data_IF_394168533271
#
_entry.id   IF_394168533271
#
_cell.length_a   1.000
_cell.length_b   1.000
_cell.length_c   1.000
_cell.angle_alpha   90.00
_cell.angle_beta   90.00
_cell.angle_gamma   90.00
#
_symmetry.space_group_name_H-M   'P 1'
#
loop_
_entity.id
_entity.type
_entity.pdbx_description
1 polymer ?
#
# COMPACT_ATOMS: atom_id res chain seq x y z
N UNK A 1 -12.44 -7.37 18.87
CA UNK A 1 -12.72 -7.13 17.56
C UNK A 1 -12.18 -8.23 16.29
N UNK A 2 -12.61 -8.70 15.33
CA UNK A 2 -12.20 -10.00 14.49
C UNK A 2 -11.80 -8.98 13.17
N UNK A 3 -10.98 -9.78 12.48
CA UNK A 3 -10.68 -8.67 10.81
C UNK A 3 -11.19 -10.21 10.19
N UNK A 4 -11.30 -9.90 8.57
CA UNK A 4 -11.73 -10.60 7.86
C UNK A 4 -12.02 -10.23 6.32
N UNK A 5 -10.72 -11.09 5.67
CA UNK A 5 -10.33 -10.40 4.22
C UNK A 5 -11.11 -11.36 3.22
N UNK A 6 -11.99 -10.19 2.09
CA UNK A 6 -12.23 -10.88 1.24
C UNK A 6 -11.55 -10.40 -0.15
N UNK A 7 -11.48 -11.66 -0.71
CA UNK A 7 -10.53 -11.09 -2.35
C UNK A 7 -11.57 -10.78 -3.16
N UNK A 8 -11.60 -9.61 -4.16
CA UNK A 8 -12.27 -9.34 -5.36
C UNK A 8 -12.05 -9.32 -6.56
N UNK A 9 -11.80 -9.80 -7.53
CA UNK A 9 -11.74 -9.66 -8.91
C UNK A 9 -12.36 -8.00 -9.24
N UNK A 10 -11.58 -7.24 -9.85
CA UNK A 10 -11.53 -5.60 -10.16
C UNK A 10 -10.80 -5.50 -11.44
N UNK A 11 -11.99 -4.61 -12.44
CA UNK A 11 -11.82 -4.45 -13.96
C UNK A 11 -11.71 -2.46 -14.17
N UNK A 12 -10.16 -2.37 -13.91
CA UNK A 12 -10.15 -1.44 -13.96
C UNK A 12 -9.95 -0.61 -15.58
N UNK A 13 -10.83 0.63 -16.25
CA UNK A 13 -10.16 0.62 -16.73
C UNK A 13 -8.83 1.40 -17.56
N UNK A 14 -8.70 1.78 -18.90
CA UNK A 14 -7.62 2.07 -19.23
C UNK A 14 -7.03 3.37 -18.58
N UNK A 15 -7.64 3.94 -17.90
CA UNK A 15 -7.10 5.14 -17.49
C UNK A 15 -6.66 4.44 -15.90
N UNK A 16 -7.49 3.51 -15.57
CA UNK A 16 -7.48 3.50 -13.92
C UNK A 16 -6.18 2.48 -13.86
N UNK A 17 -6.09 1.73 -14.92
CA UNK A 17 -4.67 0.28 -15.46
C UNK A 17 -3.32 1.55 -15.07
N UNK A 18 -2.81 2.53 -16.09
CA UNK A 18 -2.26 3.52 -15.70
C UNK A 18 -1.82 3.79 -14.77
N UNK A 19 -3.09 4.37 -13.70
CA UNK A 19 -2.82 4.48 -12.37
C UNK A 19 -2.28 3.58 -11.46
N UNK A 20 -3.17 2.58 -11.96
CA UNK A 20 -1.99 1.95 -10.60
C UNK A 20 -0.92 0.87 -11.30
N UNK A 21 -0.65 1.27 -12.50
CA UNK A 21 1.22 1.05 -13.01
C UNK A 21 2.21 2.12 -12.07
N UNK A 22 1.57 3.05 -12.05
CA UNK A 22 2.12 4.44 -11.56
C UNK A 22 2.11 4.24 -10.02
N UNK A 23 0.75 3.79 -9.78
CA UNK A 23 1.43 3.35 -8.25
C UNK A 23 2.09 2.25 -7.14
N UNK A 24 2.01 1.20 -8.20
CA UNK A 24 3.18 0.13 -7.62
C UNK A 24 4.66 0.74 -7.96
N UNK A 25 4.67 1.69 -8.68
CA UNK A 25 5.93 2.05 -9.50
C UNK A 25 6.40 2.99 -8.66
N UNK A 26 5.63 3.61 -8.04
CA UNK A 26 6.00 4.74 -6.32
C UNK A 26 6.09 4.20 -5.22
N UNK A 27 5.24 3.54 -4.90
CA UNK A 27 5.31 2.33 -3.49
C UNK A 27 6.73 1.90 -3.52
N UNK A 28 7.24 1.14 -4.46
CA UNK A 28 8.23 0.54 -4.66
C UNK A 28 9.44 1.40 -4.33
N UNK A 29 9.36 2.94 -5.29
CA UNK A 29 10.09 3.83 -5.43
C UNK A 29 10.50 3.93 -3.87
N UNK A 30 9.51 4.44 -3.51
CA UNK A 30 9.29 4.73 -1.82
C UNK A 30 10.21 4.01 -0.71
N UNK A 31 9.84 2.63 -1.15
CA UNK A 31 10.51 1.30 -0.32
C UNK A 31 11.65 1.61 -0.29
N UNK A 32 12.31 1.49 -1.73
CA UNK A 32 13.47 1.52 -2.07
C UNK A 32 14.19 2.94 -1.49
N UNK A 33 13.56 3.75 -1.10
CA UNK A 33 14.65 5.03 -1.61
C UNK A 33 14.96 5.17 0.64
N UNK A 34 13.35 4.78 1.18
CA UNK A 34 14.37 4.85 2.66
C UNK A 34 14.88 3.61 3.25
N UNK A 35 14.65 2.06 2.01
CA UNK A 35 15.05 1.42 3.05
C UNK A 35 16.74 1.64 2.68
N UNK A 36 17.31 2.45 1.29
CA UNK A 36 18.69 2.80 1.45
C UNK A 36 19.51 3.76 2.59
N UNK A 37 18.24 4.71 2.65
CA UNK A 37 18.67 5.66 3.80
C UNK A 37 18.70 4.92 5.51
N UNK A 38 17.90 4.03 5.22
CA UNK A 38 18.20 3.55 6.73
C UNK A 38 19.11 2.58 6.71
N UNK A 39 19.68 2.03 5.54
CA UNK A 39 20.68 1.26 5.70
C UNK A 39 22.07 1.94 5.84
N UNK A 40 21.70 3.35 5.61
CA UNK A 40 22.96 3.54 5.32
C UNK A 40 23.33 4.96 6.90
N UNK A 41 22.36 4.60 7.39
CA UNK A 41 22.03 5.45 9.18
C UNK A 41 22.59 4.09 9.95
N UNK A 42 22.50 3.40 10.06
CA UNK A 42 22.72 1.54 10.77
C UNK A 42 23.79 1.42 10.38
N UNK A 43 24.33 1.52 9.34
CA UNK A 43 25.73 1.20 9.08
C UNK A 43 27.12 2.35 9.17
N UNK A 44 26.51 3.49 9.34
CA UNK A 44 27.24 4.64 10.00
C UNK A 44 27.14 4.72 11.62
N UNK A 45 25.97 4.67 12.08
CA UNK A 45 25.57 5.18 13.57
C UNK A 45 25.14 4.00 14.30
N UNK A 46 24.83 3.14 13.76
CA UNK A 46 24.20 1.74 14.82
C UNK A 46 22.79 2.50 15.15
N UNK A 47 22.29 3.18 14.14
CA UNK A 47 20.60 3.82 15.05
C UNK A 47 19.40 3.79 13.86
N UNK A 48 18.24 3.53 13.42
CA UNK A 48 17.90 3.44 12.74
C UNK A 48 16.86 4.93 12.57
N UNK A 49 16.62 5.18 11.15
CA UNK A 49 15.27 6.70 11.20
C UNK A 49 14.07 6.03 11.49
N UNK A 50 13.42 6.87 11.72
CA UNK A 50 12.23 6.23 12.54
C UNK A 50 11.04 6.31 11.23
N UNK A 51 9.61 6.28 11.31
CA UNK A 51 8.78 6.06 10.40
C UNK A 51 8.62 7.74 10.44
N UNK A 52 8.57 8.77 11.40
CA UNK A 52 7.90 9.88 11.36
C UNK A 52 9.06 10.34 10.81
N UNK A 53 10.28 10.16 10.76
CA UNK A 53 11.34 10.69 10.03
C UNK A 53 11.17 10.88 8.61
N UNK A 54 10.83 9.77 8.41
CA UNK A 54 11.09 9.18 6.70
C UNK A 54 9.75 9.81 6.49
N UNK A 55 8.79 10.19 7.01
CA UNK A 55 7.77 10.36 6.83
C UNK A 55 7.38 11.64 6.26
N UNK A 56 8.37 12.61 7.07
CA UNK A 56 8.51 14.18 7.02
C UNK A 56 9.26 14.12 5.68
N UNK A 57 10.31 13.28 5.75
CA UNK A 57 11.21 13.73 4.34
C UNK A 57 11.04 13.73 3.16
N UNK A 58 9.74 12.64 2.93
CA UNK A 58 8.94 12.81 1.92
C UNK A 58 7.66 13.48 1.36
N UNK A 59 7.54 14.11 2.34
CA UNK A 59 6.74 15.07 2.60
C UNK A 59 7.53 16.15 1.40
N UNK A 60 8.57 16.57 2.39
CA UNK A 60 9.47 17.37 1.47
C UNK A 60 10.06 17.03 0.09
N UNK A 61 9.99 15.97 -0.35
CA UNK A 61 10.82 15.36 -1.68
C UNK A 61 9.46 15.74 -2.20
N UNK A 62 8.62 15.46 -1.77
CA UNK A 62 7.12 15.25 -3.13
C UNK A 62 6.90 17.08 -3.61
N UNK A 63 7.90 18.01 -2.44
CA UNK A 63 7.21 19.27 -2.92
C UNK A 63 8.00 19.61 -4.16
N UNK A 64 9.53 19.22 -4.21
CA UNK A 64 10.61 19.34 -5.53
C UNK A 64 9.92 18.72 -6.72
N UNK A 65 10.63 19.44 -8.03
CA UNK A 65 10.02 19.67 -9.79
C UNK A 65 10.30 18.22 -9.34
N UNK A 66 11.42 17.33 -9.24
CA UNK A 66 12.13 15.52 -9.39
C UNK A 66 11.31 15.01 -8.88
N UNK A 67 10.48 15.21 -7.72
CA UNK A 67 9.59 13.91 -7.35
C UNK A 67 8.06 14.32 -7.24
N UNK A 68 7.86 15.63 -8.12
CA UNK A 68 6.52 15.69 -7.53
C UNK A 68 5.14 14.99 -8.52
N UNK A 69 5.90 13.91 -9.35
CA UNK A 69 5.38 12.43 -9.74
C UNK A 69 4.55 11.89 -8.65
N UNK A 70 5.32 11.99 -7.26
CA UNK A 70 4.52 11.56 -6.10
C UNK A 70 3.08 11.97 -5.60
N UNK A 71 2.90 12.91 -6.16
CA UNK A 71 1.12 13.73 -5.93
C UNK A 71 0.11 13.09 -6.88
N UNK A 72 0.20 12.32 -7.76
CA UNK A 72 -0.06 12.09 -8.47
C UNK A 72 -1.26 10.69 -8.19
N UNK A 73 -0.35 9.92 -7.04
CA UNK A 73 -0.92 8.48 -6.73
C UNK A 73 -1.32 8.79 -5.07
N UNK A 74 -1.95 8.01 -4.94
CA UNK A 74 -2.82 8.19 -3.42
C UNK A 74 -1.41 7.89 -2.28
N UNK A 75 -1.86 9.46 -1.52
CA UNK A 75 -0.81 9.79 -0.70
C UNK A 75 -0.76 8.63 0.79
N UNK A 76 -2.13 7.93 1.07
CA UNK A 76 -1.99 6.88 1.92
C UNK A 76 -1.06 5.74 1.35
N UNK A 77 -1.22 5.27 0.44
CA UNK A 77 -0.60 4.15 -0.37
C UNK A 77 1.08 4.38 -0.15
N UNK A 78 1.51 5.76 -0.08
CA UNK A 78 2.83 5.93 -0.22
C UNK A 78 3.12 5.92 1.49
N UNK A 79 2.32 6.03 2.41
CA UNK A 79 2.64 6.08 3.84
C UNK A 79 2.87 4.55 4.53
N UNK A 80 1.51 4.06 3.56
CA UNK A 80 2.03 2.43 3.83
C UNK A 80 2.87 1.79 3.40
N UNK A 81 3.50 2.36 2.31
CA UNK A 81 4.98 1.55 1.80
C UNK A 81 6.14 2.26 3.07
N UNK A 82 6.46 2.90 3.60
CA UNK A 82 6.93 3.57 4.53
C UNK A 82 7.11 2.73 5.89
N UNK A 83 5.83 2.28 6.38
CA UNK A 83 5.32 1.49 7.47
C UNK A 83 5.37 0.28 7.28
N UNK A 84 5.23 -0.27 5.92
CA UNK A 84 5.93 -2.19 5.72
C UNK A 84 7.18 -1.92 5.71
N UNK A 85 8.16 -0.77 5.39
CA UNK A 85 9.43 -0.78 5.35
C UNK A 85 9.93 -0.56 6.68
N UNK A 86 8.98 0.31 7.66
CA UNK A 86 9.36 0.00 9.19
C UNK A 86 9.07 -1.30 9.95
N UNK A 87 7.98 -2.59 9.68
CA UNK A 87 7.73 -3.39 9.88
C UNK A 87 8.98 -4.12 9.64
N UNK A 88 9.53 -4.11 8.37
CA UNK A 88 10.54 -5.20 7.61
C UNK A 88 11.87 -4.95 8.92
N UNK A 89 12.16 -3.83 9.07
CA UNK A 89 13.33 -3.27 10.14
C UNK A 89 13.36 -3.65 11.05
N UNK A 90 11.57 -3.35 11.87
CA UNK A 90 11.31 -4.13 13.18
C UNK A 90 11.70 -5.76 13.40
N UNK A 91 11.15 -6.57 12.15
CA UNK A 91 11.62 -8.04 12.54
C UNK A 91 12.92 -8.14 12.14
N UNK A 92 13.76 -7.37 12.00
CA UNK A 92 15.31 -7.77 11.41
C UNK A 92 16.02 -8.22 12.78
N UNK A 93 15.39 -6.70 13.90
CA UNK A 93 16.03 -6.21 15.20
C UNK A 93 15.34 -7.00 15.78
N UNK A 94 14.35 -8.12 15.69
CA UNK A 94 13.99 -8.84 16.78
C UNK A 94 14.70 -10.55 16.15
N UNK A 95 14.51 -10.67 15.20
CA UNK A 95 15.28 -11.78 14.61
C UNK A 95 16.72 -11.28 13.70
N UNK A 96 17.51 -10.99 13.76
CA UNK A 96 18.78 -10.59 13.02
C UNK A 96 19.00 -11.94 12.04
N UNK A 97 18.46 -13.25 11.83
CA UNK A 97 18.78 -13.93 11.34
C UNK A 97 18.19 -13.99 9.72
N UNK A 98 16.70 -13.03 9.72
CA UNK A 98 16.41 -12.66 9.01
C UNK A 98 16.68 -11.82 7.53
N UNK A 99 18.06 -11.41 7.96
CA UNK A 99 18.63 -10.11 7.53
C UNK A 99 18.12 -8.96 7.16
N UNK A 100 18.74 -7.64 6.66
CA UNK A 100 18.07 -6.35 6.30
C UNK A 100 16.97 -6.85 5.36
N UNK A 101 15.86 -6.09 5.08
CA UNK A 101 14.74 -5.94 4.29
C UNK A 101 15.88 -5.57 2.68
N UNK A 102 15.33 -6.07 1.63
CA UNK A 102 15.82 -6.30 0.58
C UNK A 102 15.29 -5.64 -0.01
N UNK A 103 15.86 -5.23 -1.16
CA UNK A 103 15.57 -3.82 -2.00
C UNK A 103 14.58 -4.74 -3.46
N UNK A 104 13.18 -3.80 -3.55
CA UNK A 104 12.27 -4.39 -4.48
C UNK A 104 12.70 -4.14 -5.84
N UNK A 105 12.59 -5.38 -6.59
CA UNK A 105 12.91 -4.51 -8.43
C UNK A 105 11.60 -5.09 -8.94
N UNK A 106 11.61 -4.19 -10.10
CA UNK A 106 10.54 -4.12 -10.66
C UNK A 106 10.13 -5.89 -10.85
N UNK A 107 11.28 -6.73 -11.78
CA UNK A 107 10.47 -8.03 -12.32
C UNK A 107 10.33 -9.24 -11.41
N UNK A 108 11.17 -8.60 -10.01
CA UNK A 108 10.72 -9.60 -9.28
C UNK A 108 10.24 -9.22 -8.35
N UNK A 109 9.07 -7.57 -8.26
CA UNK A 109 8.51 -7.30 -6.94
C UNK A 109 7.31 -8.04 -7.29
N UNK A 110 6.15 -8.21 -6.69
CA UNK A 110 4.87 -8.20 -6.57
C UNK A 110 4.08 -7.32 -6.58
N UNK A 111 3.51 -7.03 -7.92
CA UNK A 111 2.66 -5.71 -8.43
C UNK A 111 1.46 -5.38 -6.98
N UNK A 112 1.67 -4.67 -5.88
CA UNK A 112 0.83 -4.39 -5.19
C UNK A 112 0.95 -3.12 -4.37
N UNK A 113 -0.11 -2.61 -4.13
CA UNK A 113 -0.33 -1.15 -2.77
C UNK A 113 -1.26 -1.48 -2.10
N UNK A 114 -1.25 -0.79 -0.73
CA UNK A 114 -2.40 -1.14 0.38
C UNK A 114 -2.75 0.27 0.46
N UNK A 115 -4.01 0.27 0.70
CA UNK A 115 -4.49 1.89 1.21
C UNK A 115 -5.29 1.90 2.48
N UNK A 116 -5.34 2.64 2.97
CA UNK A 116 -6.27 2.70 4.56
C UNK A 116 -8.01 3.41 3.98
N UNK A 117 -8.50 3.00 4.16
CA UNK A 117 -10.01 3.89 4.80
C UNK A 117 -10.02 4.75 5.71
N UNK A 118 -9.90 6.51 5.39
CA UNK A 118 -10.30 7.33 6.10
C UNK A 118 -11.35 8.49 5.72
N UNK A 119 -12.26 8.60 6.86
CA UNK A 119 -13.46 9.04 6.48
C UNK A 119 -14.02 8.80 5.31
N UNK A 120 -14.77 7.62 5.25
CA UNK A 120 -14.98 6.73 3.87
C UNK A 120 -14.71 7.52 2.71
N UNK A 121 -13.24 7.59 2.33
CA UNK A 121 -12.73 7.49 1.63
C UNK A 121 -12.92 6.24 0.52
N UNK A 122 -13.17 5.37 0.58
CA UNK A 122 -13.17 3.57 0.48
C UNK A 122 -14.31 3.21 0.43
N UNK A 123 -15.05 2.66 -0.77
CA UNK A 123 -16.79 2.68 -0.21
C UNK A 123 -16.34 1.62 -1.48
N UNK A 124 -17.25 0.07 -0.94
CA UNK A 124 -18.36 -0.68 -1.90
C UNK A 124 -19.77 -0.45 -2.65
N UNK A 125 -19.82 0.07 -3.05
CA UNK A 125 -21.13 0.72 -3.77
C UNK A 125 -21.68 0.03 -4.97
N UNK A 126 -22.84 -0.58 -5.61
CA UNK A 126 -23.34 -0.62 -6.74
C UNK A 126 -22.15 -1.32 -8.14
N UNK A 127 -21.64 -2.59 -7.62
CA UNK A 127 -20.92 -3.14 -8.09
C UNK A 127 -19.95 -2.60 -8.44
N UNK A 128 -18.99 -0.85 -7.64
CA UNK A 128 -17.97 -0.35 -7.75
C UNK A 128 -17.14 -0.55 -5.98
N UNK A 129 -15.88 -0.54 -6.42
CA UNK A 129 -15.02 -0.02 -5.74
C UNK A 129 -14.67 1.06 -5.90
N UNK A 130 -14.91 2.54 -4.91
CA UNK A 130 -14.28 3.57 -4.64
C UNK A 130 -12.67 3.57 -3.55
N UNK A 131 -11.89 4.31 -4.74
CA UNK A 131 -10.74 4.08 -4.37
C UNK A 131 -10.00 5.59 -4.36
N UNK A 132 -9.17 5.89 -3.72
CA UNK A 132 -8.56 7.63 -3.63
C UNK A 132 -7.88 7.48 -4.86
N UNK A 133 -8.04 8.58 -5.73
CA UNK A 133 -7.34 9.11 -7.23
C UNK A 133 -7.88 8.21 -8.08
N UNK A 134 -7.96 6.74 -8.00
CA UNK A 134 -9.07 6.06 -9.37
C UNK A 134 -10.10 6.52 -9.00
N UNK A 135 -11.42 6.65 -8.46
CA UNK A 135 -12.23 6.95 -8.46
C UNK A 135 -13.57 5.45 -8.23
N UNK A 136 -14.30 5.14 -9.05
CA UNK A 136 -15.29 3.97 -9.11
C UNK A 136 -14.17 2.93 -9.48
N UNK A 137 -13.98 1.61 -9.46
CA UNK A 137 -13.41 0.59 -10.04
C UNK A 137 -14.45 -0.27 -10.30
N UNK A 138 -14.92 -1.32 -11.31
CA UNK A 138 -15.89 -2.05 -11.20
C UNK A 138 -15.06 -3.51 -10.39
N UNK A 139 -15.93 -3.97 -9.70
CA UNK A 139 -15.92 -5.24 -9.24
C UNK A 139 -16.91 -6.13 -9.28
N UNK A 140 -16.32 -6.58 -9.37
CA UNK A 140 -17.06 -8.20 -9.54
C UNK A 140 -17.28 -8.69 -7.95
N UNK A 141 -18.88 -8.69 -7.00
CA UNK A 141 -18.78 -9.18 -6.24
C UNK A 141 -19.62 -10.45 -5.98
N UNK A 142 -18.76 -11.81 -5.94
CA UNK A 142 -19.08 -12.83 -6.00
C UNK A 142 -19.73 -13.39 -4.25
N UNK A 143 -19.92 -12.63 -3.59
CA UNK A 143 -20.13 -12.99 -2.01
C UNK A 143 -20.60 -11.39 -1.63
N UNK A 144 -21.85 -11.60 -0.40
CA UNK A 144 -22.15 -10.28 0.14
C UNK A 144 -21.62 -10.36 1.06
N UNK A 145 -20.93 -9.23 1.37
CA UNK A 145 -20.04 -8.60 2.61
C UNK A 145 -21.29 -8.19 3.77
N UNK A 146 -21.24 -8.32 5.00
CA UNK A 146 -22.61 -8.70 6.10
C UNK A 146 -22.29 -6.76 6.04
N UNK A 147 -24.00 -6.04 6.78
CA UNK A 147 -23.73 -4.54 7.02
C UNK A 147 -22.95 -4.34 8.01
N UNK A 148 -22.91 -5.31 9.26
CA UNK A 148 -21.97 -4.58 10.16
C UNK A 148 -20.74 -4.63 10.12
N UNK A 149 -20.21 -5.15 9.00
CA UNK A 149 -18.67 -4.92 8.50
C UNK A 149 -18.23 -4.12 8.38
N UNK A 150 -16.74 -3.53 9.04
CA UNK A 150 -16.46 -2.13 8.53
C UNK A 150 -15.65 -2.14 7.91
N UNK A 151 -15.54 -1.04 6.70
CA UNK A 151 -14.04 -1.70 5.63
C UNK A 151 -12.67 -0.41 6.22
N UNK A 152 -11.85 -1.16 6.36
CA UNK A 152 -10.65 -0.99 7.12
C UNK A 152 -9.56 -0.87 5.79
N UNK A 153 -9.47 -1.33 5.30
CA UNK A 153 -8.02 -1.34 4.02
C UNK A 153 -8.24 -1.81 3.05
N UNK A 154 -7.40 -1.38 2.05
CA UNK A 154 -8.02 -2.11 0.72
C UNK A 154 -6.09 -2.73 0.14
N UNK A 155 -5.90 -3.74 -0.62
CA UNK A 155 -4.97 -4.00 -1.02
C UNK A 155 -4.83 -4.36 -2.69
N UNK A 156 -4.17 -3.39 -3.73
CA UNK A 156 -4.68 -3.83 -4.94
C UNK A 156 -3.27 -4.51 -5.60
N UNK A 157 -3.97 -5.33 -6.09
CA UNK A 157 -2.72 -6.44 -6.86
C UNK A 157 -2.97 -6.75 -8.28
N UNK A 158 -2.04 -6.91 -9.24
CA UNK A 158 -2.10 -6.85 -10.74
C UNK A 158 -1.24 -8.42 -10.87
N UNK A 159 -1.73 -9.69 -11.00
CA UNK A 159 -1.01 -10.86 -11.07
C UNK A 159 0.06 -10.76 -12.72
N UNK A 160 1.06 -11.75 -12.54
CA UNK A 160 1.32 -11.32 -14.36
C UNK A 160 0.76 -11.89 -15.32
N UNK A 161 -0.56 -12.35 -15.28
CA UNK A 161 -1.21 -12.11 -16.37
C UNK A 161 -2.01 -11.91 -16.64
N UNK A 162 -2.07 -10.23 -15.75
CA UNK A 162 -2.67 -9.21 -16.25
C UNK A 162 -4.02 -8.84 -15.65
N UNK A 163 -4.41 -9.86 -14.50
CA UNK A 163 -5.29 -9.73 -13.61
C UNK A 163 -5.38 -8.88 -12.34
N UNK A 164 -6.53 -8.20 -12.55
CA UNK A 164 -6.43 -7.20 -10.86
C UNK A 164 -7.28 -7.65 -9.97
N UNK A 165 -6.78 -7.64 -8.60
CA UNK A 165 -7.77 -7.87 -7.44
C UNK A 165 -7.70 -6.48 -6.81
N UNK A 166 -8.65 -6.76 -5.70
CA UNK A 166 -8.89 -5.76 -4.28
C UNK A 166 -8.82 -6.94 -2.99
N UNK A 167 -8.11 -7.05 -2.81
CA UNK A 167 -8.37 -7.77 -1.36
C UNK A 167 -8.36 -6.72 -0.02
N UNK A 168 -9.89 -6.94 0.67
CA UNK A 168 -10.40 -5.75 1.29
C UNK A 168 -10.60 -6.53 2.84
N UNK A 169 -10.40 -5.78 3.51
CA UNK A 169 -10.21 -6.00 5.20
C UNK A 169 -10.82 -5.33 5.83
N UNK A 170 -11.65 -5.89 6.67
CA UNK A 170 -12.91 -5.68 7.44
C UNK A 170 -12.58 -5.86 8.68
N UNK A 171 -13.14 -5.28 9.51
CA UNK A 171 -13.50 -5.42 10.89
C UNK A 171 -14.57 -5.48 11.36
N UNK A 172 -15.19 -6.65 12.49
CA UNK A 172 -16.56 -7.17 12.80
C UNK A 172 -16.43 -6.75 14.43
N UNK A 173 -17.33 -6.97 15.57
CA UNK A 173 -17.50 -6.97 16.14
C UNK A 173 -17.15 -9.14 16.41
N UNK A 174 -16.81 -9.14 16.99
CA UNK A 174 -16.78 -10.91 17.89
C UNK A 174 -17.68 -10.87 18.83
N UNK A 175 -19.00 -11.42 17.92
CA UNK A 175 -20.02 -12.38 19.36
C UNK A 175 -19.51 -13.33 19.77
N UNK A 176 -19.22 -13.37 20.91
CA UNK A 176 -18.89 -14.79 21.44
C UNK A 176 -20.47 -15.08 22.33
#
# INVERSE_FOLDING_TARGET
>A
MANKAYKFRIYPDDAQKVLFARTFGCVRMVYNHWLARKIRQYEENKTTVTYTVCAKEMAEMKKTEAYAFLREVDSVALQQSLRHLDTAFQNFFKQPKTGFPKFKSKKQNKKSYSTICINGNIAILNGYLKLPKAGQVRLKQHRAVPKEYKLKSVTVSQTPGGKYYASILFEYENQV
#
